data_IF_481349768633
#
_entry.id   IF_481349768633
#
_cell.length_a   1.000
_cell.length_b   1.000
_cell.length_c   1.000
_cell.angle_alpha   90.00
_cell.angle_beta   90.00
_cell.angle_gamma   90.00
#
_symmetry.space_group_name_H-M   'P 1'
#
loop_
_entity.id
_entity.type
_entity.pdbx_description
1 polymer ?
#
# COMPACT_ATOMS: atom_id res chain seq x y z
N UNK A 1 2.99 36.46 19.83
CA UNK A 1 1.88 36.17 20.55
C UNK A 1 0.46 35.50 19.79
N UNK A 2 0.39 34.15 19.64
CA UNK A 2 -1.37 34.04 18.98
C UNK A 2 -1.66 33.05 19.94
N UNK A 3 -3.18 33.05 19.94
CA UNK A 3 -3.59 31.86 20.25
C UNK A 3 -3.59 30.55 20.43
N UNK A 4 -3.10 29.58 20.52
CA UNK A 4 -2.97 28.13 20.85
C UNK A 4 -4.28 27.97 20.17
N UNK A 5 -5.37 27.23 20.36
CA UNK A 5 -6.91 27.32 19.99
C UNK A 5 -6.92 28.16 18.12
N UNK A 6 -6.36 29.33 18.01
CA UNK A 6 -6.34 29.99 17.00
C UNK A 6 -5.15 28.85 15.64
N UNK A 7 -4.04 28.91 16.08
CA UNK A 7 -3.37 28.05 15.64
C UNK A 7 -3.70 26.45 15.60
N UNK A 8 -3.69 25.68 16.29
CA UNK A 8 -4.44 24.86 16.01
C UNK A 8 -5.47 24.41 14.97
N UNK A 9 -6.72 25.21 15.76
CA UNK A 9 -7.79 25.11 14.56
C UNK A 9 -7.28 25.16 13.35
N UNK A 10 -6.32 26.31 13.18
CA UNK A 10 -6.07 26.68 11.62
C UNK A 10 -4.96 25.48 10.81
N UNK A 11 -4.19 24.86 11.50
CA UNK A 11 -3.49 23.43 11.16
C UNK A 11 -4.50 22.67 11.27
N UNK A 12 -5.25 22.41 11.98
CA UNK A 12 -5.98 21.14 12.05
C UNK A 12 -7.34 21.30 10.78
N UNK A 13 -8.06 22.50 10.33
CA UNK A 13 -8.73 22.92 9.09
C UNK A 13 -8.05 22.69 7.84
N UNK A 14 -6.83 23.05 8.10
CA UNK A 14 -5.85 23.07 6.15
C UNK A 14 -5.98 21.37 6.25
N UNK A 15 -5.66 20.58 7.42
CA UNK A 15 -5.48 19.30 7.21
C UNK A 15 -6.85 18.18 6.96
N UNK A 16 -8.01 19.04 7.49
CA UNK A 16 -8.97 18.07 7.66
C UNK A 16 -8.94 18.62 6.00
N UNK A 17 -9.55 19.77 5.13
CA UNK A 17 -9.76 19.75 4.01
C UNK A 17 -9.01 18.78 2.63
N UNK A 18 -7.89 18.55 3.22
CA UNK A 18 -7.10 17.38 2.22
C UNK A 18 -7.13 16.18 2.62
N UNK A 19 -7.85 15.96 3.82
CA UNK A 19 -8.06 14.57 4.22
C UNK A 19 -9.44 14.32 3.98
N UNK A 20 -10.62 14.85 3.60
CA UNK A 20 -11.79 14.95 3.49
C UNK A 20 -11.95 14.65 1.94
N UNK A 21 -11.59 14.88 1.28
CA UNK A 21 -10.63 14.96 -0.62
C UNK A 21 -10.55 13.47 -0.32
N UNK A 22 -10.02 12.56 0.51
CA UNK A 22 -9.44 11.43 0.54
C UNK A 22 -10.37 10.16 1.51
N UNK A 23 -11.39 10.61 2.11
CA UNK A 23 -12.84 10.34 2.66
C UNK A 23 -12.14 9.46 3.86
N UNK A 24 -11.65 10.58 4.60
CA UNK A 24 -11.32 10.78 5.66
C UNK A 24 -12.56 11.57 6.67
N UNK A 25 -13.02 11.37 7.66
CA UNK A 25 -14.05 11.80 8.21
C UNK A 25 -13.20 12.57 9.75
N UNK A 26 -13.62 13.97 10.18
CA UNK A 26 -12.93 14.27 11.50
C UNK A 26 -14.02 14.06 12.25
N UNK A 27 -13.72 13.54 13.74
CA UNK A 27 -14.14 12.52 14.91
C UNK A 27 -14.22 13.72 15.83
N UNK A 28 -15.56 13.45 16.08
CA UNK A 28 -15.88 14.69 17.86
C UNK A 28 -15.22 14.01 18.36
N UNK A 29 -14.17 14.54 19.32
CA UNK A 29 -13.41 13.64 20.62
C UNK A 29 -13.34 14.61 21.83
N UNK A 30 -14.02 13.72 23.24
CA UNK A 30 -14.43 14.53 24.16
C UNK A 30 -13.08 15.16 24.65
N UNK A 31 -12.93 16.50 24.57
CA UNK A 31 -12.06 17.92 24.56
C UNK A 31 -10.45 17.53 24.90
N UNK A 32 -9.77 17.90 24.32
CA UNK A 32 -8.41 18.36 24.56
C UNK A 32 -8.30 18.57 26.09
N UNK A 33 -7.70 18.45 26.98
CA UNK A 33 -7.02 18.39 28.42
C UNK A 33 -6.55 19.62 28.46
N UNK A 34 -6.27 20.26 29.37
CA UNK A 34 -5.31 21.19 29.79
C UNK A 34 -3.68 21.23 29.48
N UNK A 35 -3.84 20.17 29.04
CA UNK A 35 -1.93 19.49 28.68
C UNK A 35 -1.86 19.03 26.90
N UNK A 36 -3.33 18.70 27.16
CA UNK A 36 -3.20 18.61 25.36
C UNK A 36 -4.33 18.57 24.31
N UNK A 37 -3.79 19.42 23.27
CA UNK A 37 -5.18 19.45 22.39
C UNK A 37 -4.91 18.70 20.93
N UNK A 38 -6.03 17.88 20.79
CA UNK A 38 -6.33 17.00 19.55
C UNK A 38 -7.00 16.96 18.84
N UNK A 39 -6.78 16.74 17.48
CA UNK A 39 -7.57 16.47 16.05
C UNK A 39 -8.15 15.13 15.59
N UNK A 40 -9.04 14.24 15.36
CA UNK A 40 -8.46 12.97 15.08
C UNK A 40 -9.38 13.03 13.83
N UNK A 41 -8.71 11.88 12.70
CA UNK A 41 -8.97 11.85 11.54
C UNK A 41 -8.87 10.67 11.10
N UNK A 42 -10.38 9.77 10.76
CA UNK A 42 -10.59 8.18 10.64
C UNK A 42 -11.02 8.13 9.06
N UNK A 43 -9.93 7.32 8.45
CA UNK A 43 -10.40 6.73 7.33
C UNK A 43 -10.77 5.09 7.28
N UNK A 44 -10.46 4.77 6.07
CA UNK A 44 -10.57 3.15 6.40
C UNK A 44 -10.27 2.12 7.08
N UNK A 45 -8.65 2.25 6.75
CA UNK A 45 -7.16 1.51 7.65
C UNK A 45 -6.40 2.33 8.20
N UNK A 46 -6.06 3.08 8.50
CA UNK A 46 -5.80 4.56 8.93
C UNK A 46 -6.44 5.49 9.83
N UNK A 47 -6.09 5.85 10.81
CA UNK A 47 -6.31 7.48 11.59
C UNK A 47 -5.50 8.34 11.52
N UNK A 48 -5.54 9.23 11.25
CA UNK A 48 -4.41 10.54 11.94
C UNK A 48 -4.98 11.21 12.75
N UNK A 49 -3.84 11.99 13.74
CA UNK A 49 -4.32 12.62 14.84
C UNK A 49 -3.40 13.83 14.59
N UNK A 50 -3.56 15.11 15.05
CA UNK A 50 -3.26 16.46 15.61
C UNK A 50 -2.70 16.63 16.50
N UNK A 51 -1.86 16.38 17.40
CA UNK A 51 -1.71 16.52 18.60
C UNK A 51 -1.23 18.12 19.29
N UNK A 52 -1.19 18.81 20.12
CA UNK A 52 -0.77 19.75 20.50
C UNK A 52 0.07 19.44 22.05
N UNK A 53 1.65 19.28 22.55
CA UNK A 53 1.83 18.69 23.79
C UNK A 53 1.93 20.08 24.44
N UNK A 54 1.67 20.62 25.50
CA UNK A 54 1.15 21.56 25.94
C UNK A 54 2.84 22.25 26.79
N UNK A 55 3.22 20.86 27.52
CA UNK A 55 4.29 20.76 28.18
C UNK A 55 5.80 20.90 27.53
N UNK A 56 5.48 20.21 26.59
CA UNK A 56 6.50 20.40 25.31
C UNK A 56 6.80 21.22 24.04
N UNK A 57 5.73 22.29 23.60
CA UNK A 57 5.47 23.11 23.29
C UNK A 57 5.81 22.33 22.02
N UNK A 58 5.09 21.30 21.61
CA UNK A 58 5.15 20.29 20.61
C UNK A 58 3.67 19.87 19.71
N UNK A 59 4.26 20.54 18.48
CA UNK A 59 2.85 20.27 17.27
C UNK A 59 3.18 18.90 16.91
N UNK A 60 2.30 17.70 17.08
CA UNK A 60 2.42 16.72 16.53
C UNK A 60 1.56 15.83 15.28
N UNK A 61 1.84 15.37 14.14
CA UNK A 61 1.31 14.43 13.63
C UNK A 61 1.51 12.93 13.89
N UNK A 62 0.42 12.33 14.03
CA UNK A 62 0.87 11.34 13.86
C UNK A 62 -0.19 10.22 13.26
N UNK A 63 0.20 9.04 13.16
CA UNK A 63 -0.90 7.85 12.28
C UNK A 63 -0.93 6.39 13.57
N UNK A 64 -2.42 5.47 13.15
CA UNK A 64 -2.33 4.56 14.12
C UNK A 64 -3.50 3.81 12.96
N UNK A 65 -3.69 2.34 12.93
CA UNK A 65 -4.15 1.64 12.04
C UNK A 65 -5.53 1.60 12.99
N UNK A 66 -6.76 1.67 11.36
CA UNK A 66 -7.85 1.04 12.04
C UNK A 66 -7.91 -0.16 12.19
N UNK A 67 -8.98 -0.98 13.26
CA UNK A 67 -9.79 -2.02 13.59
C UNK A 67 -11.08 -1.95 13.32
N UNK A 68 -11.94 -2.99 13.58
CA UNK A 68 -13.23 -3.12 13.39
C UNK A 68 -14.14 -2.11 14.78
N UNK A 69 -13.01 -1.95 15.77
CA UNK A 69 -13.25 -1.09 16.65
C UNK A 69 -13.32 0.34 16.99
N UNK A 70 -12.22 0.59 15.89
CA UNK A 70 -11.83 1.94 15.99
C UNK A 70 -10.14 2.26 15.49
N UNK A 71 -9.85 3.25 15.99
CA UNK A 71 -8.11 3.26 15.92
C UNK A 71 -7.59 2.35 16.76
N UNK A 72 -6.67 1.80 16.47
CA UNK A 72 -6.08 0.85 17.41
C UNK A 72 -4.78 1.36 18.44
N UNK A 73 -4.66 2.63 18.45
CA UNK A 73 -4.25 3.49 19.40
C UNK A 73 -2.62 3.03 19.65
N UNK A 74 -2.36 2.86 19.07
CA UNK A 74 -0.71 2.17 18.39
C UNK A 74 0.05 3.73 17.75
N UNK A 75 0.01 4.71 18.06
CA UNK A 75 0.19 6.04 17.17
C UNK A 75 1.57 5.62 17.08
N UNK A 76 1.93 6.22 15.23
CA UNK A 76 3.32 6.17 15.24
C UNK A 76 3.33 7.89 15.26
N UNK A 77 4.27 8.34 15.02
CA UNK A 77 4.71 9.97 14.88
C UNK A 77 5.13 9.52 13.68
N UNK A 78 4.44 11.37 13.09
CA UNK A 78 4.77 10.98 11.71
C UNK A 78 5.75 12.20 11.48
N UNK A 79 5.69 13.53 12.28
CA UNK A 79 6.02 14.62 12.09
C UNK A 79 5.77 15.61 13.60
N UNK A 80 6.83 16.03 13.84
CA UNK A 80 7.14 16.88 15.01
C UNK A 80 7.55 17.80 14.64
N UNK A 81 7.14 19.15 15.45
CA UNK A 81 7.39 20.58 15.02
C UNK A 81 7.41 21.27 16.34
N UNK A 82 8.40 22.13 16.73
CA UNK A 82 8.28 22.93 17.81
C UNK A 82 7.62 24.40 17.21
N UNK A 83 6.46 24.46 18.42
CA UNK A 83 5.70 25.91 18.53
C UNK A 83 5.29 26.07 19.52
N UNK A 84 5.74 27.94 19.44
CA UNK A 84 5.83 28.04 21.22
C UNK A 84 4.42 29.59 21.10
N UNK A 85 3.35 29.40 21.26
CA UNK A 85 2.44 30.43 20.90
C UNK A 85 2.33 31.92 21.61
N UNK A 86 3.59 31.47 22.54
CA UNK A 86 4.26 32.70 22.63
C UNK A 86 5.22 33.88 22.24
N UNK A 87 5.89 33.08 21.54
CA UNK A 87 6.79 33.85 20.87
C UNK A 87 6.63 33.21 19.19
N UNK A 88 5.82 32.62 19.02
CA UNK A 88 5.53 32.21 17.55
C UNK A 88 4.47 32.60 16.51
N UNK A 89 4.20 32.84 15.68
CA UNK A 89 3.17 33.48 14.80
C UNK A 89 1.69 32.68 13.56
N UNK A 90 1.40 33.01 13.37
CA UNK A 90 0.17 32.42 12.43
C UNK A 90 1.21 31.53 11.32
N UNK A 91 2.21 32.51 10.83
CA UNK A 91 3.34 32.13 9.77
C UNK A 91 3.83 30.60 10.09
N UNK A 92 4.31 30.37 11.36
CA UNK A 92 5.07 28.86 11.51
C UNK A 92 3.97 28.12 11.57
N UNK A 93 2.61 28.47 12.36
CA UNK A 93 1.46 27.11 12.42
C UNK A 93 0.96 27.34 11.20
N UNK A 94 0.81 27.91 9.58
CA UNK A 94 0.84 27.80 8.44
C UNK A 94 1.92 27.20 7.82
N UNK A 95 3.55 26.90 8.04
CA UNK A 95 4.55 26.56 7.89
C UNK A 95 4.27 24.74 7.95
N UNK A 96 3.76 24.52 9.49
CA UNK A 96 3.62 23.39 9.89
C UNK A 96 2.48 22.83 9.24
N UNK A 97 1.33 23.25 8.86
CA UNK A 97 -0.07 22.35 8.74
C UNK A 97 0.34 22.66 6.75
N UNK A 98 1.49 22.67 6.07
CA UNK A 98 1.44 22.90 4.70
C UNK A 98 2.49 21.63 4.96
N UNK A 99 3.44 21.56 6.19
CA UNK A 99 4.10 20.28 5.84
C UNK A 99 3.47 18.93 6.08
N UNK A 100 2.83 19.03 7.56
CA UNK A 100 1.78 18.07 7.44
C UNK A 100 0.92 17.75 6.26
N UNK A 101 0.80 18.77 5.78
CA UNK A 101 -0.68 18.62 4.21
C UNK A 101 0.45 17.79 3.73
N UNK A 102 1.40 18.15 3.36
CA UNK A 102 2.48 17.55 2.01
C UNK A 102 2.76 16.51 2.73
N UNK A 103 3.20 15.82 3.53
CA UNK A 103 3.08 14.06 4.48
C UNK A 103 2.11 13.64 3.84
N UNK A 104 0.93 14.05 4.42
CA UNK A 104 -0.53 13.18 3.97
C UNK A 104 -0.59 13.09 2.46
N UNK A 105 -0.18 13.82 1.35
CA UNK A 105 -0.60 13.92 0.34
C UNK A 105 0.41 13.36 -0.31
N UNK A 106 1.47 12.57 -0.15
CA UNK A 106 2.63 11.93 -0.29
C UNK A 106 1.92 10.85 -0.33
N UNK A 107 1.42 10.78 0.93
CA UNK A 107 0.70 9.17 1.23
C UNK A 107 -0.61 8.90 0.18
N UNK A 108 -1.29 9.79 -0.81
CA UNK A 108 -2.24 9.73 -1.63
C UNK A 108 -1.98 8.98 -2.85
N UNK A 109 -0.60 9.07 -3.13
CA UNK A 109 -0.42 8.25 -4.58
C UNK A 109 -0.79 6.99 -4.84
N UNK A 110 -1.40 6.75 -3.55
CA UNK A 110 -1.44 5.20 -3.06
C UNK A 110 -2.98 4.67 -3.02
N UNK A 111 -3.67 5.23 -2.33
CA UNK A 111 -4.83 5.05 -2.06
C UNK A 111 -5.92 5.47 -3.14
N UNK A 112 -5.76 6.10 -4.31
CA UNK A 112 -7.40 6.00 -4.58
C UNK A 112 -7.77 5.75 -6.32
N UNK A 113 -6.76 4.89 -6.24
CA UNK A 113 -6.75 3.07 -7.11
C UNK A 113 -7.59 2.09 -6.56
N UNK A 114 -7.18 1.54 -5.33
CA UNK A 114 -7.74 0.28 -4.92
C UNK A 114 -9.28 0.46 -4.44
N UNK A 115 -10.46 1.43 -4.44
CA UNK A 115 -11.87 1.18 -3.98
C UNK A 115 -12.69 1.11 -5.22
N UNK A 116 -12.49 1.76 -6.09
CA UNK A 116 -13.60 1.72 -7.43
C UNK A 116 -13.78 0.16 -8.35
N UNK A 117 -12.69 -0.83 -8.07
CA UNK A 117 -12.93 -1.75 -8.80
C UNK A 117 -12.54 -3.42 -8.68
N UNK A 118 -13.59 -3.76 -7.05
CA UNK A 118 -13.20 -5.36 -7.09
C UNK A 118 -14.63 -5.68 -6.35
N UNK A 119 -15.88 -5.81 -7.24
CA UNK A 119 -16.43 -6.62 -7.15
C UNK A 119 -16.27 -7.93 -6.45
N UNK A 120 -16.45 -8.29 -5.36
CA UNK A 120 -16.40 -10.32 -5.19
C UNK A 120 -16.44 -10.87 -6.04
N UNK A 121 -15.56 -11.26 -7.17
CA UNK A 121 -15.62 -12.35 -8.08
C UNK A 121 -15.60 -13.30 -7.10
N UNK A 122 -16.45 -14.28 -7.08
CA UNK A 122 -15.97 -15.93 -6.27
C UNK A 122 -15.54 -16.84 -6.90
N UNK A 123 -14.26 -16.71 -6.58
CA UNK A 123 -13.51 -17.93 -7.28
C UNK A 123 -12.18 -17.66 -6.38
N UNK A 124 -12.21 -18.74 -5.21
CA UNK A 124 -11.18 -18.97 -4.64
C UNK A 124 -9.56 -19.09 -4.68
N UNK A 125 -8.61 -18.27 -4.27
CA UNK A 125 -7.31 -18.94 -4.43
C UNK A 125 -6.71 -17.72 -3.63
N UNK A 126 -6.19 -17.81 -2.38
CA UNK A 126 -6.12 -17.20 -1.48
C UNK A 126 -4.71 -16.34 -1.70
N UNK A 127 -3.72 -16.39 -2.81
CA UNK A 127 -2.64 -16.24 -2.92
C UNK A 127 -2.31 -15.07 -3.95
N UNK A 128 -2.57 -13.96 -3.16
CA UNK A 128 -2.73 -12.58 -3.79
C UNK A 128 -1.13 -11.95 -3.82
N UNK A 129 -0.64 -11.25 -4.63
CA UNK A 129 0.78 -10.71 -4.90
C UNK A 129 1.30 -10.74 -3.07
N UNK A 130 0.41 -9.97 -2.11
CA UNK A 130 0.91 -9.50 -0.72
C UNK A 130 1.34 -11.30 -0.44
N UNK A 131 0.46 -12.27 -0.01
CA UNK A 131 1.03 -13.35 0.28
C UNK A 131 1.69 -14.04 -0.69
N UNK A 132 1.86 -13.90 -1.94
CA UNK A 132 3.23 -14.20 -2.51
C UNK A 132 4.05 -14.08 -2.17
N UNK A 133 4.84 -12.78 -1.78
CA UNK A 133 5.53 -12.30 -1.23
C UNK A 133 6.26 -12.63 0.00
N UNK A 134 4.94 -13.19 1.16
CA UNK A 134 5.19 -13.39 2.21
C UNK A 134 5.75 -15.11 1.85
N UNK A 135 5.21 -15.92 1.63
CA UNK A 135 5.96 -17.07 1.04
C UNK A 135 7.46 -17.69 0.50
N UNK A 136 7.66 -15.96 0.30
CA UNK A 136 9.08 -16.57 -0.60
C UNK A 136 9.58 -15.35 0.83
N UNK A 137 9.38 -15.25 2.34
CA UNK A 137 10.32 -15.03 3.22
C UNK A 137 10.82 -16.28 3.95
N UNK A 138 10.23 -17.75 3.77
CA UNK A 138 11.31 -18.84 4.31
C UNK A 138 12.43 -18.89 3.24
N UNK A 139 12.27 -18.18 2.28
CA UNK A 139 14.26 -18.15 1.39
C UNK A 139 14.71 -16.96 1.43
N UNK A 140 13.92 -15.69 1.42
CA UNK A 140 14.60 -14.82 1.94
C UNK A 140 14.34 -13.69 3.23
N UNK A 141 14.21 -13.92 4.35
CA UNK A 141 13.91 -13.25 5.49
C UNK A 141 13.77 -12.02 5.61
N UNK A 142 14.90 -11.13 5.12
CA UNK A 142 14.26 -9.76 4.56
C UNK A 142 13.18 -8.93 4.42
N UNK A 143 12.82 -10.02 3.39
CA UNK A 143 11.55 -9.69 2.92
C UNK A 143 10.72 -9.42 3.74
N UNK A 144 10.60 -9.75 5.01
CA UNK A 144 9.79 -9.58 5.72
C UNK A 144 9.65 -8.11 6.60
N UNK A 145 10.61 -7.24 6.29
CA UNK A 145 10.18 -6.13 6.73
C UNK A 145 9.94 -5.34 5.62
N UNK A 146 10.72 -5.74 4.31
CA UNK A 146 10.30 -4.72 3.24
C UNK A 146 8.89 -5.18 2.68
N UNK A 147 8.28 -6.16 2.81
CA UNK A 147 6.66 -6.32 2.80
C UNK A 147 6.45 -5.17 3.57
N UNK A 148 6.50 -5.24 5.19
CA UNK A 148 5.76 -4.39 6.12
C UNK A 148 5.50 -3.20 5.35
N UNK A 149 6.93 -2.21 5.13
CA UNK A 149 7.29 -0.96 4.75
C UNK A 149 6.38 -1.10 3.82
N UNK A 150 5.85 -2.13 2.40
CA UNK A 150 5.80 -1.53 1.42
C UNK A 150 4.12 -1.51 1.45
N UNK A 151 3.76 -2.32 2.64
CA UNK A 151 2.31 -2.50 3.00
C UNK A 151 1.83 -0.83 3.90
N UNK A 152 3.06 -0.89 4.74
CA UNK A 152 2.47 1.01 5.42
C UNK A 152 2.65 2.06 4.46
N UNK A 153 3.37 2.10 3.20
CA UNK A 153 4.02 2.77 2.39
C UNK A 153 2.88 2.71 0.76
N UNK A 154 2.45 1.81 1.07
CA UNK A 154 1.35 1.42 -0.55
C UNK A 154 0.34 0.48 -0.64
N UNK A 155 -0.81 0.66 -1.15
CA UNK A 155 -2.02 0.24 -1.01
C UNK A 155 -3.01 0.59 -1.99
N UNK A 156 -3.20 -0.61 -3.25
CA UNK A 156 -3.13 -1.75 -2.91
C UNK A 156 -1.55 -2.04 -2.88
N UNK A 157 -1.00 -3.03 -2.56
CA UNK A 157 0.54 -3.56 -2.31
C UNK A 157 0.77 -3.84 -3.83
N UNK A 158 1.62 -2.81 -3.83
CA UNK A 158 2.48 -2.93 -5.56
C UNK A 158 3.30 -4.11 -5.94
N UNK A 159 2.24 -4.92 -6.46
CA UNK A 159 3.00 -6.92 -6.48
C UNK A 159 3.93 -6.26 -7.57
N UNK A 160 3.51 -5.74 -8.77
CA UNK A 160 5.08 -6.09 -9.79
C UNK A 160 5.80 -5.27 -9.48
N UNK A 161 5.65 -4.19 -8.93
CA UNK A 161 7.00 -3.22 -8.42
C UNK A 161 7.59 -3.43 -7.39
N UNK A 162 7.24 -3.95 -6.54
CA UNK A 162 7.80 -4.90 -5.45
C UNK A 162 8.60 -6.14 -5.26
N UNK A 163 8.36 -6.88 -6.31
CA UNK A 163 8.54 -7.77 -7.06
C UNK A 163 9.54 -7.11 -8.09
N UNK A 164 9.78 -6.80 -8.98
CA UNK A 164 10.98 -6.15 -9.66
C UNK A 164 12.35 -5.17 -8.62
N UNK A 165 11.56 -4.27 -7.52
CA UNK A 165 12.49 -4.03 -6.87
C UNK A 165 13.27 -4.56 -5.75
N UNK A 166 12.47 -5.73 -5.27
CA UNK A 166 12.75 -6.33 -3.50
C UNK A 166 13.29 -7.40 -4.01
N UNK A 167 12.51 -8.64 -4.80
CA UNK A 167 11.96 -9.73 -5.02
C UNK A 167 13.00 -10.51 -6.41
N UNK A 168 13.07 -9.62 -6.99
CA UNK A 168 13.84 -10.15 -8.77
C UNK A 168 15.35 -10.05 -8.06
N UNK A 169 16.09 -8.82 -7.60
CA UNK A 169 17.50 -8.80 -7.02
C UNK A 169 18.04 -10.32 -6.29
N UNK A 170 16.76 -10.48 -5.55
CA UNK A 170 17.28 -11.65 -4.52
C UNK A 170 17.09 -13.49 -5.50
N UNK A 171 16.41 -13.26 -6.28
CA UNK A 171 16.12 -14.23 -7.07
C UNK A 171 17.32 -14.53 -8.15
N UNK A 172 17.79 -13.37 -8.73
CA UNK A 172 18.64 -13.50 -9.46
C UNK A 172 20.32 -14.17 -8.66
N UNK A 173 20.78 -13.39 -7.39
CA UNK A 173 21.50 -13.61 -6.21
C UNK A 173 21.59 -15.32 -6.35
N UNK A 174 20.27 -15.85 -5.55
CA UNK A 174 20.23 -17.01 -5.39
C UNK A 174 20.68 -18.04 -6.39
N UNK A 175 20.47 -17.55 -7.64
CA UNK A 175 20.56 -18.58 -9.22
C UNK A 175 22.12 -18.10 -8.94
N UNK A 176 22.67 -17.98 -8.89
CA UNK A 176 24.43 -17.17 -9.14
C UNK A 176 25.33 -17.99 -8.17
N UNK A 177 24.44 -18.06 -6.59
CA UNK A 177 25.22 -18.43 -5.30
C UNK A 177 24.63 -19.95 -4.72
N UNK A 178 23.12 -20.19 -4.64
CA UNK A 178 22.37 -20.54 -4.42
C UNK A 178 22.62 -22.04 -4.17
N UNK A 179 22.11 -22.76 -3.04
CA UNK A 179 22.39 -24.40 -3.60
C UNK A 179 21.01 -24.99 -4.27
N UNK A 180 21.55 -26.01 -4.88
CA UNK A 180 20.43 -26.84 -5.95
C UNK A 180 18.96 -26.88 -4.38
N UNK A 181 19.13 -27.52 -3.27
CA UNK A 181 17.83 -27.32 -2.72
C UNK A 181 17.24 -26.03 -2.50
N UNK A 182 17.78 -24.97 -2.24
CA UNK A 182 16.84 -23.67 -2.19
C UNK A 182 16.27 -23.07 -3.89
N UNK A 183 17.23 -23.60 -4.92
CA UNK A 183 16.40 -23.44 -6.31
C UNK A 183 15.32 -24.20 -6.22
N UNK A 184 15.13 -25.52 -6.10
CA UNK A 184 14.59 -26.35 -5.73
C UNK A 184 13.24 -25.72 -4.87
N UNK A 185 13.22 -24.94 -3.68
CA UNK A 185 12.62 -25.07 -2.88
C UNK A 185 11.74 -23.44 -3.26
N UNK A 186 12.31 -22.66 -4.04
CA UNK A 186 12.26 -21.56 -4.84
C UNK A 186 11.43 -21.81 -6.51
N UNK A 187 11.41 -22.70 -6.88
CA UNK A 187 10.51 -22.86 -8.14
C UNK A 187 9.37 -23.88 -7.70
N UNK A 188 9.39 -24.60 -6.27
CA UNK A 188 8.18 -25.15 -5.52
C UNK A 188 7.44 -24.27 -4.78
N UNK A 189 7.99 -22.76 -4.64
CA UNK A 189 7.18 -22.16 -4.51
C UNK A 189 6.31 -21.04 -5.62
N UNK A 190 6.89 -20.85 -6.50
CA UNK A 190 6.47 -20.67 -8.08
C UNK A 190 5.52 -21.04 -8.37
N UNK A 191 5.93 -23.03 -7.98
CA UNK A 191 4.73 -23.48 -8.72
C UNK A 191 3.80 -23.49 -7.71
N UNK A 192 3.60 -23.17 -6.73
CA UNK A 192 2.73 -23.81 -5.43
C UNK A 192 1.74 -22.35 -5.85
N UNK A 193 2.36 -21.44 -5.70
CA UNK A 193 1.76 -20.13 -5.75
C UNK A 193 1.10 -19.80 -7.42
N UNK A 194 1.40 -20.40 -8.29
CA UNK A 194 1.05 -20.31 -9.70
C UNK A 194 -0.14 -20.75 -9.61
N UNK A 195 -0.53 -22.23 -9.17
CA UNK A 195 -1.67 -22.75 -8.92
C UNK A 195 -2.47 -22.42 -8.49
N UNK A 196 -2.29 -21.76 -7.26
CA UNK A 196 -3.55 -20.98 -6.48
C UNK A 196 -3.81 -19.64 -6.26
N UNK A 197 -2.86 -19.25 -7.41
CA UNK A 197 -2.71 -17.41 -7.26
C UNK A 197 -3.77 -17.04 -7.89
N UNK A 198 -4.02 -15.46 -7.57
CA UNK A 198 -5.35 -14.81 -8.92
C UNK A 198 -4.19 -14.55 -9.69
N UNK A 199 -5.24 -13.82 -10.99
CA UNK A 199 -4.50 -13.62 -12.16
C UNK A 199 -3.60 -12.45 -11.79
N UNK A 200 -3.33 -11.52 -11.21
CA UNK A 200 -2.10 -10.92 -10.62
C UNK A 200 -0.99 -11.78 -10.49
N UNK A 201 -1.06 -13.03 -9.32
CA UNK A 201 0.35 -13.50 -9.19
C UNK A 201 0.50 -14.36 -10.40
N UNK A 202 -0.55 -14.86 -10.87
CA UNK A 202 0.39 -15.61 -11.81
C UNK A 202 1.36 -14.59 -12.79
N UNK A 203 0.68 -14.04 -13.48
CA UNK A 203 1.02 -12.95 -14.07
C UNK A 203 2.40 -12.36 -13.32
N UNK A 204 2.67 -12.24 -12.24
CA UNK A 204 3.86 -11.64 -11.58
C UNK A 204 5.00 -12.73 -11.63
N UNK A 205 4.29 -14.30 -11.73
CA UNK A 205 5.26 -15.49 -11.55
C UNK A 205 5.89 -15.02 -12.86
N UNK A 206 4.98 -15.23 -13.95
CA UNK A 206 5.61 -15.79 -15.20
C UNK A 206 6.03 -14.56 -16.49
N UNK A 207 5.66 -13.54 -16.12
CA UNK A 207 5.82 -12.43 -16.49
C UNK A 207 6.61 -11.33 -16.10
N UNK A 208 6.82 -11.37 -14.97
CA UNK A 208 7.79 -10.50 -14.20
C UNK A 208 9.11 -11.29 -13.71
N UNK A 209 8.73 -12.68 -13.23
CA UNK A 209 9.61 -13.51 -12.79
C UNK A 209 10.62 -14.50 -13.77
N UNK A 210 10.12 -14.90 -14.42
CA UNK A 210 11.11 -15.84 -15.07
C UNK A 210 11.19 -15.63 -16.05
N UNK A 211 10.10 -14.26 -16.80
CA UNK A 211 11.08 -13.77 -18.24
C UNK A 211 11.99 -13.08 -17.74
N UNK A 212 12.33 -12.38 -16.32
CA UNK A 212 13.29 -11.38 -16.01
C UNK A 212 14.56 -12.17 -15.94
N UNK A 213 14.52 -13.78 -15.56
CA UNK A 213 15.73 -14.52 -15.44
C UNK A 213 16.61 -14.43 -16.89
N UNK A 214 17.87 -15.09 -16.29
CA UNK A 214 18.74 -15.16 -17.45
C UNK A 214 18.17 -16.77 -18.42
N UNK A 215 18.30 -16.99 -19.69
CA UNK A 215 18.09 -17.84 -20.55
C UNK A 215 18.99 -19.47 -19.85
N UNK A 216 20.22 -19.07 -19.10
CA UNK A 216 21.46 -19.98 -18.84
C UNK A 216 20.67 -20.85 -17.29
N UNK A 217 19.66 -20.08 -16.80
CA UNK A 217 19.44 -20.83 -15.31
C UNK A 217 18.58 -21.94 -15.84
N UNK A 218 17.93 -21.32 -17.55
CA UNK A 218 16.21 -22.52 -17.78
C UNK A 218 16.08 -23.87 -17.89
N UNK A 219 17.02 -24.34 -17.63
CA UNK A 219 17.72 -26.30 -17.44
C UNK A 219 17.44 -26.36 -16.03
N UNK A 220 18.38 -25.92 -15.46
CA UNK A 220 17.94 -26.09 -14.06
C UNK A 220 16.74 -25.69 -13.30
N UNK A 221 16.09 -24.85 -13.57
CA UNK A 221 14.82 -24.60 -13.22
C UNK A 221 13.88 -25.63 -13.67
N UNK A 222 13.44 -25.62 -14.95
CA UNK A 222 12.72 -27.00 -15.51
C UNK A 222 13.26 -28.29 -15.19
N UNK A 223 13.94 -28.49 -14.61
CA UNK A 223 14.51 -29.77 -13.65
C UNK A 223 12.47 -30.36 -12.66
N UNK A 224 12.95 -28.92 -12.25
CA UNK A 224 11.96 -29.06 -11.12
C UNK A 224 10.85 -28.45 -11.00
N UNK A 225 10.15 -28.05 -12.09
CA UNK A 225 8.89 -26.97 -12.41
C UNK A 225 8.07 -28.42 -12.89
N UNK A 226 6.38 -27.81 -12.43
CA UNK A 226 5.89 -28.31 -12.97
C UNK A 226 5.28 -27.87 -14.46
N UNK A 227 4.54 -29.77 -15.40
CA UNK A 227 4.30 -28.90 -16.28
C UNK A 227 3.67 -27.91 -16.68
N UNK A 228 2.35 -27.96 -16.01
CA UNK A 228 1.67 -26.37 -16.12
C UNK A 228 2.47 -25.10 -16.32
N UNK A 229 3.29 -24.77 -15.16
CA UNK A 229 4.19 -24.06 -14.78
C UNK A 229 5.08 -23.65 -15.85
N UNK A 230 5.42 -24.63 -17.04
CA UNK A 230 6.43 -24.69 -17.56
C UNK A 230 6.02 -24.20 -19.12
N UNK A 231 4.68 -24.93 -19.27
CA UNK A 231 3.99 -24.45 -20.72
C UNK A 231 3.25 -23.08 -20.02
N UNK A 232 3.60 -22.28 -18.93
CA UNK A 232 2.92 -21.47 -18.75
C UNK A 232 3.92 -20.17 -19.01
N UNK A 233 5.21 -20.76 -18.68
CA UNK A 233 5.95 -19.64 -18.82
C UNK A 233 6.64 -19.65 -20.49
N UNK A 234 6.74 -21.11 -21.11
CA UNK A 234 6.90 -21.09 -22.23
C UNK A 234 6.15 -19.85 -23.17
N UNK A 235 4.82 -19.61 -22.91
CA UNK A 235 3.78 -18.97 -23.68
C UNK A 235 4.12 -17.57 -23.42
N UNK A 236 4.06 -17.35 -22.12
CA UNK A 236 4.57 -16.07 -21.50
C UNK A 236 6.07 -15.02 -21.92
N UNK A 237 6.72 -16.19 -22.48
CA UNK A 237 7.99 -16.13 -23.12
C UNK A 237 7.95 -15.13 -24.19
N UNK A 238 6.69 -15.42 -25.04
CA UNK A 238 6.59 -13.81 -26.50
C UNK A 238 6.51 -12.60 -25.55
N UNK A 239 6.34 -12.24 -24.65
CA UNK A 239 6.51 -10.91 -23.75
C UNK A 239 8.05 -10.32 -23.65
N UNK A 240 8.57 -11.28 -23.25
CA UNK A 240 10.12 -10.87 -23.12
C UNK A 240 10.82 -9.61 -23.47
N UNK A 241 10.85 -8.79 -23.04
CA UNK A 241 11.69 -7.37 -23.09
C UNK A 241 10.74 -6.79 -24.04
N UNK A 242 9.39 -7.12 -24.18
CA UNK A 242 8.45 -5.78 -24.99
C UNK A 242 7.66 -5.44 -23.95
N UNK A 243 7.93 -4.10 -24.20
CA UNK A 243 6.21 -2.97 -23.26
C UNK A 243 5.09 -3.15 -23.85
N UNK A 244 4.19 -4.27 -22.80
CA UNK A 244 3.09 -3.81 -23.43
C UNK A 244 2.32 -3.22 -22.89
N UNK A 245 1.74 -2.63 -23.83
CA UNK A 245 0.66 -1.09 -23.48
C UNK A 245 -0.60 -1.77 -22.90
N UNK A 246 -0.71 -0.85 -21.94
CA UNK A 246 -1.93 -1.17 -20.73
C UNK A 246 -3.12 -1.53 -21.52
N UNK A 247 -4.12 -2.75 -21.88
CA UNK A 247 -5.43 -2.87 -22.33
C UNK A 247 -6.66 -1.40 -22.06
N UNK A 248 -6.46 -1.29 -23.43
CA UNK A 248 -7.66 0.14 -23.66
C UNK A 248 -9.06 -0.34 -22.72
N UNK A 249 -8.85 0.55 -21.40
CA UNK A 249 -10.55 -0.03 -20.81
C UNK A 249 -11.42 0.23 -21.66
N UNK A 250 -12.42 -0.66 -22.08
CA UNK A 250 -13.61 -1.10 -22.87
C UNK A 250 -14.45 0.05 -22.31
N UNK A 251 -14.68 1.26 -23.07
CA UNK A 251 -16.16 2.08 -22.57
C UNK A 251 -16.94 1.22 -22.33
N UNK A 252 -18.10 1.37 -21.22
CA UNK A 252 -19.31 0.53 -21.34
C UNK A 252 -20.06 1.70 -22.36
N UNK A 253 -21.17 0.81 -22.78
CA UNK A 253 -21.95 1.21 -23.57
C UNK A 253 -23.65 1.87 -22.57
N UNK A 254 -23.50 3.19 -22.60
CA UNK A 254 -24.58 3.45 -21.81
C UNK A 254 -25.99 3.42 -22.93
N UNK A 255 -26.97 2.54 -22.10
CA UNK A 255 -28.78 2.61 -21.74
C UNK A 255 -29.14 1.59 -23.11
N UNK A 256 -29.60 0.46 -22.13
CA UNK A 256 -30.96 -0.26 -22.92
C UNK A 256 -31.54 -0.33 -21.38
N UNK A 257 -32.48 1.06 -21.73
CA UNK A 257 -33.86 1.27 -20.96
C UNK A 257 -34.58 0.02 -20.57
N UNK A 258 -34.89 -0.28 -19.24
CA UNK A 258 -36.04 -1.05 -18.96
C UNK A 258 -36.55 -0.27 -17.72
N UNK A 259 -37.92 0.25 -18.06
CA UNK A 259 -38.60 1.06 -17.21
C UNK A 259 -39.25 0.85 -16.53
N UNK A 260 -39.22 1.51 -15.21
CA UNK A 260 -40.20 1.38 -13.91
C UNK A 260 -41.60 2.29 -14.91
N UNK A 261 -42.23 0.87 -14.65
CA UNK A 261 -43.95 1.36 -14.65
C UNK A 261 -44.02 2.25 -13.21
N UNK A 262 -44.63 3.10 -13.11
CA UNK A 262 -45.20 3.34 -12.38
C UNK A 262 -46.90 3.05 -12.62
N UNK A 263 -47.64 1.95 -11.38
CA UNK A 263 -48.81 1.88 -11.80
C UNK A 263 -49.32 2.60 -9.96
N UNK A 264 -50.48 3.32 -9.64
CA UNK A 264 -51.62 3.25 -8.68
C UNK A 264 -52.09 2.50 -8.16
#
# INVERSE_FOLDING_TARGET
MVKLETAFESISNKLQKVLEGQGFKKQKIAASTSEEMAALFTGEGVAYSVVYFTDKKHMVLRSCAMTDEGPDNKWRVLATWMFDPETDTMKEADSIANDFVEMVTAAKVVKRVAQTKRKKSEDEGNADPKFFAKRLVGLFPELREEIKEEENSYYPFRGVTFTEEKILPKINRLLETGSKPEITKLVSILGAQYGNGNKDTRSIITIVILNALDDKYREILEETMSDNLKKSWEGARHYKGKKVKPEKIKKKKKGSDEGYTLND
#
